data_IF_333841730797
#
_entry.id   IF_333841730797
#
_cell.length_a   1.000
_cell.length_b   1.000
_cell.length_c   1.000
_cell.angle_alpha   90.00
_cell.angle_beta   90.00
_cell.angle_gamma   90.00
#
_symmetry.space_group_name_H-M   'P 1'
#
loop_
_entity.id
_entity.type
_entity.pdbx_description
1 polymer ?
#
# COMPACT_ATOMS: atom_id res chain seq x y z
N UNK A 1 10.52 -31.20 21.10
CA UNK A 1 10.56 -31.14 22.50
C UNK A 1 10.15 -32.96 22.30
N UNK A 2 10.86 -33.48 23.42
CA UNK A 2 10.82 -35.11 23.16
C UNK A 2 9.37 -35.37 24.08
N UNK A 3 8.01 -35.78 23.50
CA UNK A 3 7.37 -36.05 23.95
C UNK A 3 7.19 -37.60 23.83
N UNK A 4 7.04 -38.64 24.52
CA UNK A 4 6.75 -39.81 24.38
C UNK A 4 5.41 -40.24 24.84
N UNK A 5 4.75 -41.93 24.48
CA UNK A 5 4.84 -42.38 23.22
C UNK A 5 4.76 -40.83 22.27
N UNK A 6 4.91 -41.09 20.54
CA UNK A 6 4.80 -40.88 19.36
C UNK A 6 3.05 -40.83 19.06
N UNK A 7 2.48 -41.60 19.70
CA UNK A 7 1.29 -41.42 20.01
C UNK A 7 0.44 -40.27 21.06
N UNK A 8 0.98 -39.48 21.54
CA UNK A 8 0.41 -38.52 22.31
C UNK A 8 -0.19 -37.71 21.85
N UNK A 9 0.31 -37.00 20.89
CA UNK A 9 -0.35 -35.96 20.03
C UNK A 9 -2.00 -36.66 19.63
N UNK A 10 -2.31 -37.43 19.51
CA UNK A 10 -3.15 -38.03 19.04
C UNK A 10 -4.19 -38.77 20.68
N UNK A 11 -3.15 -39.01 21.93
CA UNK A 11 -4.25 -39.36 23.08
C UNK A 11 -4.84 -38.26 23.45
N UNK A 12 -3.92 -37.10 23.48
CA UNK A 12 -3.99 -35.82 23.79
C UNK A 12 -5.58 -35.01 23.03
N UNK A 13 -5.69 -35.80 22.04
CA UNK A 13 -6.31 -34.80 21.07
C UNK A 13 -6.04 -33.68 20.43
N UNK A 14 -4.83 -33.40 20.41
CA UNK A 14 -4.40 -32.23 20.21
C UNK A 14 -3.89 -31.84 18.57
N UNK A 15 -3.69 -32.72 18.03
CA UNK A 15 -4.11 -32.61 16.74
C UNK A 15 -5.40 -32.32 16.72
N UNK A 16 -6.59 -32.60 17.15
CA UNK A 16 -7.93 -31.90 16.74
C UNK A 16 -8.31 -30.63 17.03
N UNK A 17 -7.57 -30.29 18.68
CA UNK A 17 -7.66 -28.91 18.94
C UNK A 17 -6.48 -27.97 17.99
N UNK A 18 -5.73 -28.21 17.03
CA UNK A 18 -4.72 -27.65 16.48
C UNK A 18 -5.55 -27.52 15.01
N UNK A 19 -6.22 -28.35 14.89
CA UNK A 19 -6.97 -28.35 13.56
C UNK A 19 -8.57 -27.15 13.68
N UNK A 20 -9.22 -26.97 14.76
CA UNK A 20 -10.11 -26.20 15.85
C UNK A 20 -9.79 -24.48 15.25
N UNK A 21 -8.71 -24.56 16.10
CA UNK A 21 -7.94 -23.34 15.74
C UNK A 21 -7.31 -22.70 14.95
N UNK A 22 -6.94 -23.76 13.92
CA UNK A 22 -6.75 -23.40 12.58
C UNK A 22 -7.34 -22.30 11.92
N UNK A 23 -9.02 -22.31 12.30
CA UNK A 23 -10.34 -21.90 12.01
C UNK A 23 -9.92 -20.30 12.22
N UNK A 24 -9.63 -20.27 13.44
CA UNK A 24 -9.55 -18.92 13.95
C UNK A 24 -8.03 -18.34 13.84
N UNK A 25 -7.12 -18.53 13.32
CA UNK A 25 -5.83 -17.96 12.88
C UNK A 25 -6.16 -17.35 11.90
N UNK A 26 -5.78 -15.78 12.09
CA UNK A 26 -5.36 -14.35 11.31
C UNK A 26 -4.36 -13.90 10.70
N UNK A 27 -3.69 -14.75 10.36
CA UNK A 27 -1.81 -14.31 10.25
C UNK A 27 -1.12 -15.36 9.54
N UNK A 28 -0.38 -15.57 8.83
CA UNK A 28 0.57 -16.32 7.71
C UNK A 28 1.42 -16.84 9.36
N UNK A 29 2.19 -15.30 10.28
CA UNK A 29 2.80 -15.85 11.14
C UNK A 29 2.40 -17.00 12.33
N UNK A 30 0.61 -16.65 12.70
CA UNK A 30 -0.08 -17.73 13.55
C UNK A 30 0.13 -18.99 13.05
N UNK A 31 -0.68 -19.38 11.39
CA UNK A 31 -0.43 -20.30 10.78
C UNK A 31 0.99 -21.02 11.24
N UNK A 32 2.01 -20.31 10.78
CA UNK A 32 3.66 -20.99 11.21
C UNK A 32 3.52 -21.83 12.57
N UNK A 33 2.85 -20.48 13.24
CA UNK A 33 3.26 -21.05 14.98
C UNK A 33 2.52 -22.16 15.15
N UNK A 34 1.14 -22.26 14.43
CA UNK A 34 0.32 -23.01 15.08
C UNK A 34 0.43 -24.70 14.42
N UNK A 35 1.05 -24.47 13.21
CA UNK A 35 1.37 -26.30 12.58
C UNK A 35 2.69 -26.20 13.18
N UNK A 36 3.59 -25.60 13.78
CA UNK A 36 5.10 -25.95 14.67
C UNK A 36 4.44 -26.60 16.12
N UNK A 37 3.45 -26.06 16.74
CA UNK A 37 3.11 -26.17 17.90
C UNK A 37 2.53 -27.63 18.11
N UNK A 38 3.65 -28.05 19.17
CA UNK A 38 3.51 -29.72 19.62
C UNK A 38 3.07 -29.45 21.16
N UNK A 39 2.76 -30.90 21.95
CA UNK A 39 2.23 -30.75 23.45
C UNK A 39 3.89 -30.46 23.72
N UNK A 40 3.71 -29.99 25.45
CA UNK A 40 4.81 -29.42 25.96
C UNK A 40 4.87 -30.60 27.39
N UNK A 41 5.49 -31.40 27.83
CA UNK A 41 6.04 -32.33 29.07
C UNK A 41 6.21 -31.17 30.46
N UNK A 42 6.76 -29.97 29.98
CA UNK A 42 7.10 -28.76 30.71
C UNK A 42 6.57 -28.26 31.64
N UNK A 43 6.13 -28.51 32.38
CA UNK A 43 5.10 -27.67 33.58
C UNK A 43 4.90 -26.14 33.47
N UNK A 44 6.18 -26.24 33.83
CA UNK A 44 6.51 -24.72 33.98
C UNK A 44 5.90 -23.80 32.75
N UNK A 45 6.73 -23.86 31.61
CA UNK A 45 6.35 -23.92 30.09
C UNK A 45 4.88 -23.77 30.14
N UNK A 46 4.32 -24.73 30.09
CA UNK A 46 2.66 -25.07 30.03
C UNK A 46 1.56 -23.99 30.71
N UNK A 47 2.24 -23.80 32.13
CA UNK A 47 1.66 -22.49 32.84
C UNK A 47 1.83 -21.19 32.27
N UNK A 48 3.02 -21.11 31.94
CA UNK A 48 3.63 -19.74 30.72
C UNK A 48 2.37 -19.56 29.74
N UNK A 49 2.29 -20.66 29.29
CA UNK A 49 1.32 -20.29 27.72
C UNK A 49 -0.06 -20.08 28.68
N UNK A 50 -0.78 -20.76 29.19
CA UNK A 50 -2.01 -20.50 29.94
C UNK A 50 -2.46 -19.32 30.23
N UNK A 51 -1.04 -18.96 31.31
CA UNK A 51 -1.15 -17.40 31.75
C UNK A 51 -1.09 -16.53 30.49
N UNK A 52 -0.38 -16.48 29.32
CA UNK A 52 -0.66 -15.35 28.40
C UNK A 52 -2.31 -15.73 27.66
N UNK A 53 -2.94 -17.06 27.59
CA UNK A 53 -4.18 -16.99 27.02
C UNK A 53 -4.75 -16.33 28.13
N UNK A 54 -4.98 -16.14 29.28
CA UNK A 54 -5.80 -16.18 30.59
C UNK A 54 -5.54 -14.59 30.23
N UNK A 55 -4.43 -14.04 30.80
CA UNK A 55 -4.60 -12.65 30.38
C UNK A 55 -4.94 -11.60 29.47
N UNK A 56 -4.68 -12.46 28.15
CA UNK A 56 -4.95 -11.87 26.72
C UNK A 56 -7.07 -12.42 26.36
N UNK A 57 -7.19 -13.28 27.28
CA UNK A 57 -8.88 -13.57 27.59
C UNK A 57 -9.28 -11.67 28.00
N UNK A 58 -8.86 -11.62 29.78
CA UNK A 58 -8.93 -10.52 30.29
C UNK A 58 -9.16 -9.36 29.79
N UNK A 59 -8.24 -8.97 29.07
CA UNK A 59 -7.44 -7.89 28.10
C UNK A 59 -8.90 -7.43 27.28
N UNK A 60 -8.95 -8.63 26.69
CA UNK A 60 -10.03 -8.25 25.56
C UNK A 60 -11.52 -8.57 25.87
N UNK A 61 -12.05 -8.84 27.15
CA UNK A 61 -13.29 -8.61 27.68
C UNK A 61 -13.38 -7.76 28.71
N UNK A 62 -12.25 -6.63 29.03
CA UNK A 62 -12.87 -6.00 30.53
C UNK A 62 -11.77 -4.33 30.09
N UNK A 63 -10.70 -4.53 29.08
CA UNK A 63 -9.67 -3.59 28.56
C UNK A 63 -10.41 -2.61 27.46
N UNK A 64 -9.77 -1.46 27.18
CA UNK A 64 -9.56 -1.00 25.91
C UNK A 64 -9.28 -2.34 24.80
N UNK A 65 -9.73 -2.44 23.37
CA UNK A 65 -9.31 -3.09 22.28
C UNK A 65 -7.74 -3.19 22.45
N UNK A 66 -7.28 -4.25 22.07
CA UNK A 66 -5.95 -4.76 21.77
C UNK A 66 -5.51 -4.65 20.65
N UNK A 67 -4.50 -3.83 20.45
CA UNK A 67 -4.07 -3.30 19.02
C UNK A 67 -3.50 -4.27 18.29
N UNK A 68 -4.16 -5.23 17.68
CA UNK A 68 -3.16 -6.34 16.71
C UNK A 68 -4.34 -6.21 15.33
N UNK A 69 -4.36 -4.85 14.75
CA UNK A 69 -4.68 -4.54 13.40
C UNK A 69 -4.03 -4.96 12.19
N UNK A 70 -2.69 -5.11 12.34
CA UNK A 70 -1.30 -5.60 11.62
C UNK A 70 -0.79 -6.67 11.95
N UNK A 71 -0.79 -7.33 11.80
CA UNK A 71 -0.01 -8.72 12.03
C UNK A 71 0.24 -9.51 10.72
N UNK A 72 1.45 -8.58 10.02
CA UNK A 72 1.68 -9.19 8.74
C UNK A 72 3.11 -9.62 8.98
N UNK A 73 3.70 -10.57 7.94
CA UNK A 73 4.71 -11.82 7.52
C UNK A 73 5.83 -10.37 6.88
N UNK A 74 6.65 -10.00 7.37
CA UNK A 74 7.56 -8.65 6.61
C UNK A 74 9.21 -9.84 6.64
N UNK A 75 9.27 -11.10 6.86
CA UNK A 75 10.89 -11.98 6.56
C UNK A 75 11.08 -11.91 5.65
N UNK A 76 10.36 -11.99 4.34
CA UNK A 76 11.03 -12.00 2.88
C UNK A 76 10.89 -10.35 2.44
N UNK A 77 9.88 -9.35 2.66
CA UNK A 77 10.41 -8.11 3.00
C UNK A 77 12.04 -7.11 3.87
N UNK A 78 12.18 -8.20 4.82
CA UNK A 78 13.09 -7.79 5.30
C UNK A 78 14.39 -8.58 4.80
N UNK A 79 14.47 -9.06 4.22
CA UNK A 79 15.20 -10.21 3.30
C UNK A 79 15.80 -9.45 2.25
N UNK A 80 14.69 -9.56 1.66
CA UNK A 80 15.08 -8.50 0.04
C UNK A 80 15.97 -7.21 0.76
N UNK A 81 15.24 -6.52 1.55
CA UNK A 81 15.81 -4.96 2.32
C UNK A 81 17.06 -5.15 2.48
N UNK A 82 17.45 -6.18 2.98
CA UNK A 82 18.89 -6.13 3.61
C UNK A 82 20.55 -6.36 2.88
N UNK A 83 19.84 -5.96 1.17
CA UNK A 83 20.83 -6.32 -0.10
C UNK A 83 21.21 -4.56 -0.12
N UNK A 84 22.12 -4.23 -0.01
CA UNK A 84 22.84 -2.96 -0.31
C UNK A 84 22.29 -2.48 -1.80
N UNK A 85 21.50 -1.26 -2.08
CA UNK A 85 20.72 -1.04 -3.22
C UNK A 85 19.40 -1.62 -3.25
N UNK A 86 18.87 -2.31 -2.24
CA UNK A 86 17.18 -2.88 -2.84
C UNK A 86 16.35 -1.87 -2.76
N UNK A 87 15.71 -1.67 -3.71
CA UNK A 87 13.88 -0.89 -3.82
C UNK A 87 12.81 -1.41 -3.21
N UNK A 88 12.32 -1.60 -2.79
CA UNK A 88 11.41 -1.92 -1.74
C UNK A 88 9.98 -0.94 -2.50
N UNK A 89 8.94 -1.58 -2.71
CA UNK A 89 7.64 -1.30 -3.88
C UNK A 89 7.06 -0.95 -2.54
N UNK A 90 5.97 0.26 -2.79
CA UNK A 90 5.27 0.78 -2.13
C UNK A 90 4.43 0.07 -0.89
N UNK A 91 3.81 -0.86 -1.49
CA UNK A 91 3.08 -2.15 -0.54
C UNK A 91 3.93 -2.23 0.40
N UNK A 92 4.80 -2.69 0.15
CA UNK A 92 6.26 -3.60 1.51
C UNK A 92 6.10 -2.34 2.29
N UNK A 93 6.85 -1.05 1.92
CA UNK A 93 6.68 0.03 2.64
C UNK A 93 5.76 0.54 3.42
N UNK A 94 4.34 0.71 3.48
CA UNK A 94 2.89 0.06 3.73
C UNK A 94 3.03 -0.40 4.93
N UNK A 95 3.34 -1.96 4.45
CA UNK A 95 3.01 -3.02 5.48
C UNK A 95 4.35 -2.82 6.84
N UNK A 96 5.49 -2.58 6.44
CA UNK A 96 5.96 -2.19 7.16
C UNK A 96 5.55 -1.43 8.25
N UNK A 97 5.05 -0.19 7.72
CA UNK A 97 4.67 0.92 8.42
C UNK A 97 3.72 0.63 9.43
N UNK A 98 2.85 0.08 9.00
CA UNK A 98 1.77 -1.05 9.54
C UNK A 98 2.27 -1.67 10.77
N UNK A 99 3.42 -2.41 10.54
CA UNK A 99 3.90 -3.85 12.01
C UNK A 99 4.25 -2.79 12.91
N UNK A 100 4.90 -1.48 12.04
CA UNK A 100 6.11 -0.59 13.22
C UNK A 100 5.09 0.05 14.06
N UNK A 101 3.42 0.59 13.46
CA UNK A 101 2.19 0.95 14.08
C UNK A 101 1.83 0.18 14.96
N UNK A 102 1.54 -1.66 14.49
CA UNK A 102 1.30 -2.05 15.69
C UNK A 102 2.06 -2.38 16.65
N UNK A 103 3.56 -2.35 16.71
CA UNK A 103 4.33 -2.51 17.66
C UNK A 103 5.06 -1.63 18.65
N UNK A 104 4.52 -0.66 17.93
CA UNK A 104 4.12 1.25 19.23
C UNK A 104 2.98 0.55 19.74
N UNK A 105 2.07 0.33 19.47
CA UNK A 105 1.03 0.41 20.04
C UNK A 105 0.72 -0.29 21.46
N UNK A 106 1.11 -2.14 20.50
CA UNK A 106 1.09 -3.06 21.51
C UNK A 106 2.25 -2.22 22.40
N UNK A 107 3.25 -1.74 22.56
CA UNK A 107 4.30 -1.55 23.45
C UNK A 107 3.66 -0.70 24.59
N UNK A 108 3.20 0.45 24.38
CA UNK A 108 2.36 1.84 24.86
C UNK A 108 0.85 0.64 25.65
N UNK A 109 0.13 -0.13 25.32
CA UNK A 109 -0.66 -0.42 25.54
C UNK A 109 -0.61 -1.94 26.89
N UNK A 110 0.73 -2.37 26.83
CA UNK A 110 0.95 -3.14 27.85
C UNK A 110 2.00 -2.21 29.04
N UNK A 111 2.65 -1.24 28.71
CA UNK A 111 3.47 -0.49 29.24
C UNK A 111 2.06 0.28 30.30
N UNK A 112 1.29 0.88 29.86
CA UNK A 112 0.14 1.25 30.74
C UNK A 112 -0.53 0.54 31.44
N UNK A 113 -0.32 -0.55 31.16
CA UNK A 113 -0.62 -1.71 32.23
C UNK A 113 0.13 -2.30 32.54
N UNK A 114 0.84 -2.01 33.05
CA UNK A 114 2.14 -2.55 34.43
C UNK A 114 1.24 -3.19 35.51
N UNK A 115 2.07 -4.32 35.90
CA UNK A 115 1.60 -5.23 36.86
C UNK A 115 0.43 -5.65 36.66
N UNK A 116 -0.75 -5.61 35.83
CA UNK A 116 -1.80 -6.44 35.44
C UNK A 116 -1.42 -7.44 34.59
N UNK A 117 -1.13 -7.77 33.49
CA UNK A 117 -0.53 -8.78 32.49
C UNK A 117 0.87 -8.82 32.48
N UNK A 118 1.64 -9.16 33.64
CA UNK A 118 2.69 -10.09 33.87
C UNK A 118 2.95 -10.82 32.52
N UNK A 119 2.48 -11.58 32.44
CA UNK A 119 3.18 -12.62 31.75
C UNK A 119 3.09 -12.61 29.94
N UNK A 120 1.81 -11.51 30.13
CA UNK A 120 2.04 -10.33 28.75
C UNK A 120 3.17 -9.47 28.47
N UNK A 121 3.48 -8.35 29.51
CA UNK A 121 4.38 -7.46 29.25
C UNK A 121 5.54 -8.11 29.48
N UNK A 122 5.81 -9.46 29.64
CA UNK A 122 7.23 -9.59 29.32
C UNK A 122 7.30 -10.33 27.55
N UNK A 123 6.83 -10.52 27.12
CA UNK A 123 6.28 -10.79 25.45
C UNK A 123 6.34 -9.58 25.23
N UNK A 124 5.89 -8.61 25.93
CA UNK A 124 5.63 -6.89 25.04
C UNK A 124 7.32 -6.17 25.09
N UNK A 125 8.03 -6.87 26.23
CA UNK A 125 9.56 -6.34 26.29
C UNK A 125 10.08 -6.55 25.22
N UNK A 126 10.06 -7.93 24.35
CA UNK A 126 10.85 -7.82 22.79
C UNK A 126 10.22 -6.94 21.91
N UNK A 127 9.11 -6.17 21.80
CA UNK A 127 8.88 -5.22 20.98
C UNK A 127 9.77 -3.68 20.92
N UNK A 128 9.98 -3.39 20.04
CA UNK A 128 11.17 -2.45 20.04
C UNK A 128 10.35 -1.13 19.01
N UNK A 129 9.41 -0.30 19.89
CA UNK A 129 8.98 0.88 18.91
C UNK A 129 10.19 1.49 18.03
N UNK A 130 10.19 2.06 16.96
CA UNK A 130 10.85 2.69 15.94
C UNK A 130 10.22 4.08 15.69
N UNK A 131 10.00 4.47 16.36
CA UNK A 131 9.29 5.85 15.95
C UNK A 131 9.80 6.84 14.62
N UNK A 132 11.16 7.08 14.92
CA UNK A 132 11.79 7.59 13.56
C UNK A 132 11.88 6.99 12.06
N UNK A 133 11.68 5.41 12.19
CA UNK A 133 11.42 4.98 10.69
C UNK A 133 10.15 4.70 10.29
N UNK A 134 9.32 4.91 11.80
CA UNK A 134 8.09 4.55 10.62
C UNK A 134 7.20 6.11 10.53
N UNK A 135 7.71 7.52 11.16
CA UNK A 135 7.99 8.71 10.88
C UNK A 135 8.03 8.97 9.17
N UNK A 136 9.32 8.44 9.08
CA UNK A 136 10.19 8.39 7.97
C UNK A 136 9.20 7.67 6.75
N UNK A 137 8.41 6.81 6.71
CA UNK A 137 7.66 5.69 6.11
C UNK A 137 6.28 6.79 6.16
N UNK A 138 6.08 7.02 6.71
CA UNK A 138 4.96 7.76 6.87
C UNK A 138 4.58 9.25 6.01
N UNK A 139 6.37 9.76 5.88
CA UNK A 139 6.42 11.01 5.02
C UNK A 139 6.38 10.27 3.38
N UNK A 140 6.52 8.70 3.58
CA UNK A 140 7.44 9.01 2.04
C UNK A 140 6.29 8.04 1.43
N UNK A 141 5.05 7.32 1.91
CA UNK A 141 3.81 6.06 1.43
C UNK A 141 2.54 6.55 2.11
N UNK A 142 1.56 6.77 1.36
CA UNK A 142 0.41 7.20 2.44
C UNK A 142 -0.44 6.08 2.58
N UNK A 143 -1.57 5.90 3.11
CA UNK A 143 -2.41 5.21 3.95
C UNK A 143 -2.94 4.21 2.91
N UNK A 144 -2.94 4.42 1.82
CA UNK A 144 -3.61 3.56 0.06
C UNK A 144 -2.25 2.81 -0.37
N UNK A 145 -1.04 3.29 0.01
CA UNK A 145 -0.09 2.69 -0.26
C UNK A 145 0.44 3.24 -1.53
N UNK A 146 0.27 4.46 -1.71
CA UNK A 146 0.58 5.44 -2.56
C UNK A 146 1.89 6.22 -2.20
N UNK A 147 2.94 6.27 -3.55
CA UNK A 147 4.25 7.34 -2.95
C UNK A 147 3.36 8.83 -2.73
N UNK A 148 3.63 9.40 -1.77
CA UNK A 148 3.43 10.40 -1.82
C UNK A 148 3.74 11.74 -2.84
N UNK A 149 2.90 13.10 -3.02
CA UNK A 149 4.01 13.66 -4.01
C UNK A 149 5.72 14.67 -3.39
N UNK A 150 5.18 14.50 -2.07
CA UNK A 150 6.30 15.34 -1.19
C UNK A 150 6.84 14.54 -1.13
N UNK A 151 7.09 13.48 -0.77
CA UNK A 151 8.12 12.15 -0.23
C UNK A 151 9.49 12.81 -0.26
N UNK A 152 9.92 13.17 -1.31
CA UNK A 152 11.36 13.73 -1.63
C UNK A 152 10.87 15.54 -1.81
N UNK A 153 12.04 16.86 -1.73
CA UNK A 153 12.39 17.75 -2.11
C UNK A 153 11.72 18.13 -3.84
N UNK A 154 12.63 16.75 -4.69
CA UNK A 154 13.27 17.06 -5.74
C UNK A 154 12.01 16.13 -6.42
N UNK A 155 11.54 15.13 -5.84
CA UNK A 155 10.13 14.74 -6.15
C UNK A 155 9.08 15.90 -6.81
N UNK A 156 9.04 16.59 -5.58
CA UNK A 156 7.61 17.62 -4.95
C UNK A 156 7.84 18.53 -6.08
N UNK A 157 9.28 19.10 -6.58
CA UNK A 157 9.77 19.83 -7.64
C UNK A 157 9.12 19.36 -8.76
N UNK A 158 9.44 18.27 -9.29
CA UNK A 158 9.29 17.34 -10.34
C UNK A 158 7.59 17.48 -11.01
N UNK A 159 7.07 16.73 -10.08
CA UNK A 159 5.30 16.45 -9.74
C UNK A 159 4.72 18.04 -10.17
N UNK A 160 5.71 19.31 -9.10
CA UNK A 160 4.56 20.24 -9.31
C UNK A 160 4.86 20.67 -10.82
N UNK A 161 6.36 20.86 -11.21
CA UNK A 161 6.50 21.72 -13.01
C UNK A 161 5.66 20.41 -14.02
N UNK A 162 5.54 19.29 -13.53
CA UNK A 162 4.66 18.40 -14.71
C UNK A 162 3.27 19.02 -14.38
N UNK A 163 2.60 19.37 -13.08
CA UNK A 163 1.05 20.06 -13.52
C UNK A 163 1.06 20.87 -13.96
N UNK A 164 1.94 22.07 -13.78
CA UNK A 164 1.96 22.96 -14.11
C UNK A 164 2.50 23.16 -15.98
N UNK A 165 3.08 22.41 -16.27
CA UNK A 165 2.99 22.29 -18.06
C UNK A 165 1.79 21.47 -18.48
N UNK A 166 1.39 20.47 -17.72
CA UNK A 166 0.22 20.03 -17.91
C UNK A 166 -1.02 21.17 -17.83
N UNK A 167 -1.24 21.66 -17.37
CA UNK A 167 -2.06 23.07 -17.45
C UNK A 167 -1.92 24.14 -18.37
N UNK A 168 -0.35 24.21 -18.79
CA UNK A 168 -0.12 25.37 -19.86
C UNK A 168 -0.62 24.52 -21.30
N UNK A 169 -0.36 22.92 -21.23
CA UNK A 169 -0.84 22.37 -21.85
C UNK A 169 -2.54 22.41 -22.44
N UNK A 170 -2.84 22.23 -21.58
CA UNK A 170 -4.63 21.87 -21.28
C UNK A 170 -5.34 23.54 -21.63
N UNK A 171 -4.83 24.28 -21.44
CA UNK A 171 -4.86 25.53 -21.58
C UNK A 171 -4.75 26.03 -23.32
N UNK A 172 -3.71 25.77 -23.71
CA UNK A 172 -3.17 25.76 -24.80
C UNK A 172 -4.26 24.96 -25.85
N UNK A 173 -3.97 23.87 -25.81
CA UNK A 173 -5.33 22.97 -26.70
C UNK A 173 -6.74 23.60 -26.26
N UNK A 174 -7.29 23.68 -25.10
CA UNK A 174 -8.19 24.48 -25.05
C UNK A 174 -8.20 25.69 -26.08
N UNK A 175 -7.39 26.43 -25.88
CA UNK A 175 -7.54 27.88 -27.02
C UNK A 175 -7.57 27.31 -28.84
N UNK A 176 -6.57 26.24 -29.40
CA UNK A 176 -6.49 26.00 -30.24
C UNK A 176 -8.15 25.61 -30.32
N UNK A 177 -8.61 24.79 -30.02
CA UNK A 177 -9.78 24.14 -29.79
C UNK A 177 -11.45 25.39 -30.27
N UNK A 178 -10.99 25.61 -29.29
CA UNK A 178 -11.94 27.32 -29.29
C UNK A 178 -11.68 28.02 -30.86
N UNK A 179 -10.33 27.93 -30.97
CA UNK A 179 -10.41 28.89 -32.66
C UNK A 179 -10.93 27.95 -33.31
N UNK A 180 -10.64 26.90 -33.81
CA UNK A 180 -11.03 25.61 -34.50
C UNK A 180 -12.68 25.38 -34.56
N UNK A 181 -13.59 25.72 -33.60
CA UNK A 181 -14.86 25.38 -33.35
C UNK A 181 -15.91 26.88 -33.76
N UNK A 182 -15.08 28.38 -33.41
CA UNK A 182 -15.11 29.49 -34.13
C UNK A 182 -14.84 29.62 -35.17
N UNK A 183 -14.03 28.72 -36.19
CA UNK A 183 -14.26 28.86 -37.51
C UNK A 183 -14.71 27.65 -38.16
N UNK A 184 -15.99 26.90 -37.67
CA UNK A 184 -16.33 25.55 -37.89
C UNK A 184 -15.98 24.46 -38.42
N UNK A 185 -14.48 24.32 -38.10
CA UNK A 185 -13.45 22.69 -38.43
C UNK A 185 -13.67 22.16 -37.43
N UNK A 186 -14.20 21.96 -36.58
CA UNK A 186 -14.58 21.01 -34.99
C UNK A 186 -15.85 22.00 -34.60
N UNK A 187 -16.09 20.18 -33.96
CA UNK A 187 -17.86 20.58 -33.16
C UNK A 187 -16.87 20.88 -31.45
N UNK A 188 -18.28 21.19 -30.95
CA UNK A 188 -18.33 22.01 -29.69
C UNK A 188 -17.60 20.43 -28.50
N UNK A 189 -16.79 19.65 -28.77
CA UNK A 189 -16.47 18.20 -28.26
C UNK A 189 -14.59 19.07 -27.50
N UNK A 190 -15.18 18.18 -26.37
CA UNK A 190 -13.75 18.70 -25.52
C UNK A 190 -12.38 18.24 -26.01
N UNK A 191 -11.31 18.09 -25.83
CA UNK A 191 -9.82 18.25 -25.88
C UNK A 191 -9.87 16.65 -25.46
N UNK A 192 -9.27 15.16 -26.47
CA UNK A 192 -9.12 13.89 -25.65
C UNK A 192 -7.81 13.85 -25.89
N UNK A 193 -6.90 12.64 -25.54
CA UNK A 193 -5.85 12.03 -25.64
C UNK A 193 -6.02 10.66 -26.40
N UNK A 194 -4.77 10.80 -27.20
CA UNK A 194 -4.44 9.65 -28.32
C UNK A 194 -3.24 9.60 -28.55
N UNK A 195 -3.14 8.33 -28.33
CA UNK A 195 -1.53 7.71 -28.07
C UNK A 195 -1.15 8.24 -26.98
N UNK A 196 -1.46 8.87 -25.93
CA UNK A 196 -0.70 9.80 -24.66
C UNK A 196 -0.45 11.39 -24.68
N UNK A 197 -0.82 11.74 -26.32
CA UNK A 197 -1.17 12.73 -26.46
C UNK A 197 -2.37 13.72 -26.22
N UNK A 198 -2.14 15.15 -25.91
CA UNK A 198 -3.32 15.68 -25.88
C UNK A 198 -3.53 16.43 -27.52
N UNK A 199 -4.77 16.29 -27.71
CA UNK A 199 -5.20 16.31 -29.26
C UNK A 199 -6.83 17.01 -29.86
N UNK A 200 -6.94 17.54 -30.65
CA UNK A 200 -8.39 18.05 -30.65
C UNK A 200 -9.32 17.46 -31.75
N UNK A 201 -10.51 17.42 -31.69
CA UNK A 201 -11.50 16.42 -32.88
C UNK A 201 -11.80 17.49 -33.83
N UNK A 202 -11.48 17.59 -35.24
CA UNK A 202 -11.48 18.37 -36.43
C UNK A 202 -12.09 17.52 -37.20
N UNK A 203 -13.22 18.17 -37.73
CA UNK A 203 -13.91 17.42 -38.93
C UNK A 203 -13.16 17.33 -40.16
N UNK A 204 -13.42 15.62 -40.73
CA UNK A 204 -12.68 15.65 -41.95
C UNK A 204 -12.08 16.29 -42.96
N UNK A 205 -13.35 17.01 -43.13
CA UNK A 205 -13.26 17.83 -44.59
C UNK A 205 -12.36 18.77 -44.23
N UNK A 206 -12.11 19.52 -42.82
CA UNK A 206 -11.02 20.56 -42.65
C UNK A 206 -9.84 20.09 -41.86
N UNK A 207 -9.24 19.10 -41.94
CA UNK A 207 -8.06 18.74 -41.25
C UNK A 207 -7.03 19.71 -41.39
N UNK A 208 -6.71 19.88 -42.98
CA UNK A 208 -5.76 20.84 -43.58
C UNK A 208 -6.00 22.59 -43.21
N UNK A 209 -7.06 22.50 -42.97
CA UNK A 209 -7.30 23.47 -42.52
C UNK A 209 -6.62 24.41 -40.96
N UNK A 210 -6.44 23.32 -40.15
CA UNK A 210 -6.48 22.97 -38.30
C UNK A 210 -4.70 22.75 -39.00
N UNK A 211 -3.72 23.51 -38.77
CA UNK A 211 -2.27 23.20 -38.41
C UNK A 211 -1.63 22.57 -37.24
N UNK A 212 -1.23 21.36 -37.61
CA UNK A 212 -0.43 20.39 -36.59
C UNK A 212 -0.61 18.81 -37.11
N UNK A 213 -0.48 18.09 -36.38
CA UNK A 213 0.17 16.70 -36.60
C UNK A 213 -1.31 15.91 -36.15
N UNK A 214 -1.88 14.83 -37.27
CA UNK A 214 -2.50 14.07 -37.26
C UNK A 214 -2.33 12.84 -36.36
N UNK A 215 -3.06 12.60 -35.11
CA UNK A 215 -2.63 11.11 -34.16
C UNK A 215 -3.12 10.45 -34.34
N UNK A 216 -4.76 10.09 -35.31
CA UNK A 216 -5.67 9.23 -34.85
C UNK A 216 -7.09 9.51 -35.95
N UNK A 217 -8.22 8.43 -36.11
CA UNK A 217 -9.35 9.19 -37.00
C UNK A 217 -10.22 8.14 -35.98
N UNK A 218 -11.63 8.99 -36.23
CA UNK A 218 -12.68 8.05 -35.63
C UNK A 218 -12.93 6.76 -36.82
N UNK A 219 -13.77 6.01 -36.11
CA UNK A 219 -13.85 4.82 -36.89
C UNK A 219 -15.05 5.45 -38.46
N UNK A 220 -15.59 6.11 -37.77
CA UNK A 220 -16.37 6.75 -39.21
C UNK A 220 -15.85 7.41 -40.19
N UNK A 221 -14.80 7.95 -39.96
CA UNK A 221 -13.74 9.03 -40.67
C UNK A 221 -14.30 10.38 -41.10
N UNK A 222 -15.06 10.58 -39.95
CA UNK A 222 -15.65 11.62 -39.78
C UNK A 222 -15.31 13.02 -39.36
N UNK A 223 -14.14 12.18 -38.42
CA UNK A 223 -12.89 13.00 -37.40
C UNK A 223 -12.18 12.90 -37.39
N UNK A 224 -11.02 13.84 -37.39
CA UNK A 224 -9.89 13.98 -37.38
C UNK A 224 -8.98 13.93 -35.96
N UNK A 225 -8.52 13.53 -35.29
CA UNK A 225 -7.36 14.14 -34.44
C UNK A 225 -6.43 14.83 -34.54
N UNK A 226 -6.06 15.95 -34.23
CA UNK A 226 -4.96 16.92 -34.63
C UNK A 226 -4.41 16.83 -33.03
N UNK A 227 -3.02 17.38 -33.12
CA UNK A 227 -2.48 17.82 -32.29
C UNK A 227 -1.78 19.13 -32.82
N UNK A 228 -2.65 20.56 -32.30
CA UNK A 228 -2.50 21.39 -32.75
C UNK A 228 -1.11 21.94 -33.04
N UNK A 229 -0.13 22.77 -33.93
CA UNK A 229 1.38 22.76 -33.98
C UNK A 229 2.14 23.97 -32.59
N UNK A 230 0.99 24.58 -32.20
CA UNK A 230 0.98 25.28 -31.01
C UNK A 230 1.25 24.50 -29.78
N UNK A 231 1.13 23.28 -29.64
CA UNK A 231 0.95 22.75 -28.49
C UNK A 231 2.30 21.67 -28.78
N UNK A 232 2.92 21.01 -29.46
CA UNK A 232 3.78 20.37 -29.68
C UNK A 232 4.81 19.83 -28.75
N UNK A 233 5.54 21.25 -28.57
CA UNK A 233 6.64 21.41 -27.07
C UNK A 233 6.33 21.28 -25.90
N UNK A 234 4.72 21.60 -25.83
CA UNK A 234 3.89 21.57 -24.55
C UNK A 234 3.15 19.69 -24.30
N UNK A 235 3.41 19.15 -24.82
CA UNK A 235 3.19 17.82 -25.19
C UNK A 235 4.37 16.94 -25.22
N UNK A 236 5.54 16.82 -25.94
CA UNK A 236 6.95 16.69 -25.60
C UNK A 236 7.51 16.90 -24.11
N UNK A 237 6.97 17.76 -23.35
CA UNK A 237 7.74 18.14 -21.86
C UNK A 237 6.90 17.34 -21.13
N UNK A 238 5.76 16.86 -21.04
CA UNK A 238 4.60 16.32 -20.35
C UNK A 238 4.60 15.23 -20.34
N UNK A 239 4.89 14.36 -21.60
CA UNK A 239 5.58 12.90 -21.70
C UNK A 239 6.49 12.66 -21.40
#
# INVERSE_FOLDING_TARGET
>A
MQVYPDTVEAKLGFDVLRARLGAYVRSTLGERRLAAMQPSSEAAWVRNELGRVAELQQALRFDDPVPLDHVLDLGEVLRRAALEGAVLDPEDLLALRQVLTTVRRLKGYFDRRTGKYPHLARVATALVPLPGLEERLAAVVDDEGRLRDDASPELRRIRRELARRREQLRASVLKALRDAVAQGYATEEQPTIRHGRMVIPVRAEAKRKVQGFVHDTSATGQTVYIEPAATLDLNNEVR
#
